data_IF_124291841125
#
_entry.id   IF_124291841125
#
_cell.length_a   1.000
_cell.length_b   1.000
_cell.length_c   1.000
_cell.angle_alpha   90.00
_cell.angle_beta   90.00
_cell.angle_gamma   90.00
#
_symmetry.space_group_name_H-M   'P 1'
#
loop_
_entity.id
_entity.type
_entity.pdbx_description
1 polymer ?
#
# COMPACT_ATOMS: atom_id res chain seq x y z
N UNK A 1 -5.93 -0.19 -35.82
CA UNK A 1 -5.03 -1.10 -35.46
C UNK A 1 -5.19 -1.65 -33.66
N UNK A 2 -5.89 -1.85 -33.62
CA UNK A 2 -5.93 -2.70 -32.12
C UNK A 2 -4.96 -3.26 -31.55
N UNK A 3 -3.98 -2.42 -30.82
CA UNK A 3 -2.99 -3.34 -29.68
C UNK A 3 -3.99 -3.83 -28.61
N UNK A 4 -4.62 -5.02 -28.72
CA UNK A 4 -4.93 -5.90 -28.03
C UNK A 4 -3.84 -6.51 -27.21
N UNK A 5 -3.34 -5.98 -26.05
CA UNK A 5 -2.26 -6.59 -25.54
C UNK A 5 -2.58 -7.42 -24.62
N UNK A 6 -2.62 -8.72 -25.33
CA UNK A 6 -3.40 -9.87 -24.03
C UNK A 6 -2.95 -9.80 -23.00
N UNK A 7 -3.76 -9.92 -22.13
CA UNK A 7 -3.58 -9.83 -20.74
C UNK A 7 -3.82 -11.50 -20.79
N UNK A 8 -2.81 -12.49 -21.10
CA UNK A 8 -2.72 -13.73 -20.92
C UNK A 8 -3.08 -13.65 -19.73
N UNK A 9 -4.08 -14.43 -19.06
CA UNK A 9 -4.69 -15.14 -17.76
C UNK A 9 -3.44 -16.05 -17.67
N UNK A 10 -2.45 -15.67 -16.77
CA UNK A 10 -1.18 -16.40 -16.57
C UNK A 10 -1.53 -17.51 -15.45
N UNK A 11 -2.26 -17.80 -14.82
CA UNK A 11 -3.11 -18.50 -14.14
C UNK A 11 -4.29 -18.44 -13.54
N UNK A 12 -5.11 -19.19 -12.76
CA UNK A 12 -6.47 -19.53 -12.44
C UNK A 12 -6.82 -19.82 -10.65
N UNK A 13 -7.31 -19.09 -10.41
CA UNK A 13 -7.12 -19.21 -8.69
C UNK A 13 -6.96 -20.66 -8.35
N UNK A 14 -7.99 -21.47 -8.81
CA UNK A 14 -7.91 -22.93 -8.15
C UNK A 14 -6.27 -23.48 -8.09
N UNK A 15 -5.08 -23.38 -8.41
CA UNK A 15 -4.05 -23.50 -9.27
C UNK A 15 -2.82 -22.90 -7.87
N UNK A 16 -3.63 -21.65 -7.18
CA UNK A 16 -2.82 -21.56 -5.89
C UNK A 16 -2.03 -22.14 -5.07
N UNK A 17 -0.85 -22.14 -5.08
CA UNK A 17 0.08 -22.34 -3.73
C UNK A 17 -0.22 -21.78 -2.51
N UNK A 18 -0.38 -22.13 -1.88
CA UNK A 18 -1.14 -22.28 -0.07
C UNK A 18 0.38 -21.89 0.43
N UNK A 19 0.56 -20.83 1.36
CA UNK A 19 1.49 -21.10 2.28
C UNK A 19 1.07 -22.11 3.41
N UNK A 20 2.06 -22.86 4.59
CA UNK A 20 2.25 -23.47 5.26
C UNK A 20 1.29 -23.34 6.75
N UNK A 21 0.76 -24.61 6.61
CA UNK A 21 -0.29 -24.30 8.16
C UNK A 21 0.77 -24.45 9.13
N UNK A 22 1.64 -24.41 9.86
CA UNK A 22 2.52 -24.39 10.83
C UNK A 22 2.57 -22.92 11.94
N UNK A 23 2.52 -23.40 13.05
CA UNK A 23 2.60 -22.24 14.55
C UNK A 23 4.04 -21.46 13.83
N UNK A 24 3.58 -20.07 14.13
CA UNK A 24 4.88 -19.01 13.72
C UNK A 24 5.61 -18.89 15.10
N UNK A 25 6.75 -18.80 15.02
CA UNK A 25 7.68 -18.65 16.44
C UNK A 25 7.42 -17.44 17.16
N UNK A 26 7.01 -17.32 18.17
CA UNK A 26 6.08 -16.31 18.98
C UNK A 26 7.58 -15.07 18.79
N UNK A 27 8.48 -14.87 18.80
CA UNK A 27 9.57 -14.36 19.24
C UNK A 27 9.98 -13.35 17.76
N UNK A 28 9.77 -13.86 16.81
CA UNK A 28 10.51 -13.86 15.24
C UNK A 28 10.14 -12.33 14.76
N UNK A 29 9.10 -11.42 14.80
CA UNK A 29 8.26 -10.39 14.79
C UNK A 29 7.81 -9.44 16.55
N UNK A 30 8.70 -9.13 16.56
CA UNK A 30 7.89 -8.31 17.81
C UNK A 30 6.61 -7.40 17.48
N UNK A 31 5.71 -6.97 18.28
CA UNK A 31 5.00 -6.15 18.38
C UNK A 31 5.87 -4.80 17.92
N UNK A 32 4.52 -4.01 17.33
CA UNK A 32 5.38 -2.58 16.33
C UNK A 32 5.28 -1.74 18.06
N UNK A 33 5.84 -0.70 18.17
CA UNK A 33 5.92 0.34 19.19
C UNK A 33 5.24 1.26 19.01
N UNK A 34 4.38 1.94 20.08
CA UNK A 34 3.71 3.05 19.98
C UNK A 34 5.13 4.40 19.83
N UNK A 35 4.06 5.14 18.26
CA UNK A 35 5.58 6.20 18.75
C UNK A 35 5.57 7.62 20.06
N UNK A 36 6.61 7.97 20.08
CA UNK A 36 6.17 9.32 20.68
C UNK A 36 5.04 10.38 20.19
N UNK A 37 3.74 10.53 21.32
CA UNK A 37 3.16 11.98 20.52
C UNK A 37 3.49 13.31 21.36
N UNK A 38 3.71 13.66 20.34
CA UNK A 38 3.98 15.52 20.29
C UNK A 38 2.70 16.21 21.08
N UNK A 39 1.78 16.02 20.93
CA UNK A 39 0.63 16.06 21.76
C UNK A 39 -0.68 15.17 21.57
N UNK A 40 -1.69 15.49 22.24
CA UNK A 40 -2.73 14.66 22.24
C UNK A 40 -3.14 14.24 21.03
N UNK A 41 -3.07 13.07 19.95
CA UNK A 41 -3.99 12.90 18.84
C UNK A 41 -5.48 13.34 18.82
N UNK A 42 -5.64 12.84 19.80
CA UNK A 42 -7.88 13.06 19.38
C UNK A 42 -7.95 14.35 20.26
N UNK A 43 -7.33 15.35 20.39
CA UNK A 43 -7.54 16.72 21.21
C UNK A 43 -7.00 17.48 19.93
N UNK A 44 -8.17 17.51 18.76
CA UNK A 44 -7.53 18.49 17.58
C UNK A 44 -8.24 20.15 18.09
N UNK A 45 -7.20 20.95 18.15
CA UNK A 45 -7.28 22.58 17.88
C UNK A 45 -8.03 23.25 17.15
N UNK A 46 -9.40 22.30 16.73
CA UNK A 46 -9.96 23.12 15.75
C UNK A 46 -11.04 24.64 15.90
N UNK A 47 -11.27 25.03 15.48
CA UNK A 47 -12.14 26.69 16.03
C UNK A 47 -13.48 26.37 15.57
N UNK A 48 -14.18 26.80 16.63
CA UNK A 48 -15.79 26.50 16.00
C UNK A 48 -16.23 27.30 14.91
N UNK A 49 -15.24 28.37 15.11
CA UNK A 49 -15.71 29.26 13.63
C UNK A 49 -14.52 28.50 12.58
N UNK A 50 -13.91 28.61 11.10
CA UNK A 50 -13.53 27.78 10.56
C UNK A 50 -12.98 28.95 10.06
N UNK A 51 -11.91 29.10 10.02
CA UNK A 51 -10.68 30.13 9.23
C UNK A 51 -11.23 29.87 7.70
N UNK A 52 -11.29 30.73 6.59
CA UNK A 52 -11.30 30.06 5.38
C UNK A 52 -10.02 29.51 5.23
N UNK A 53 -9.82 28.41 4.30
CA UNK A 53 -8.81 27.87 3.73
C UNK A 53 -7.69 28.79 3.54
N UNK A 54 -6.75 27.87 3.56
CA UNK A 54 -5.78 28.59 3.26
C UNK A 54 -4.84 27.57 2.70
N UNK A 55 -4.44 27.66 1.21
CA UNK A 55 -3.41 26.23 0.53
C UNK A 55 -1.68 26.42 1.30
N UNK A 56 -1.36 25.06 1.76
CA UNK A 56 -0.04 25.11 1.77
C UNK A 56 0.91 24.34 0.45
N UNK A 57 2.05 24.32 0.82
CA UNK A 57 2.41 23.92 -0.25
C UNK A 57 2.36 22.40 -0.32
N UNK A 58 1.58 21.77 0.11
CA UNK A 58 1.34 20.27 -0.29
C UNK A 58 -0.37 20.12 -0.58
N UNK A 59 -1.48 20.90 0.23
CA UNK A 59 -2.59 21.12 0.09
C UNK A 59 -3.28 21.77 -0.57
N UNK A 60 -3.40 22.22 -1.45
CA UNK A 60 -3.33 22.82 -2.39
C UNK A 60 -5.16 22.42 -2.90
N UNK A 61 -5.60 23.31 -3.86
CA UNK A 61 -7.49 23.65 -4.34
C UNK A 61 -7.31 22.45 -5.22
N UNK A 62 -6.37 22.21 -6.11
CA UNK A 62 -6.34 21.41 -7.26
C UNK A 62 -5.93 19.64 -6.69
N UNK A 63 -5.20 19.29 -5.40
CA UNK A 63 -5.01 18.06 -5.12
C UNK A 63 -6.38 17.87 -4.10
N UNK A 64 -7.03 18.90 -3.60
CA UNK A 64 -8.69 18.45 -2.80
C UNK A 64 -8.95 18.28 -3.38
N UNK A 65 -9.52 18.11 -5.09
CA UNK A 65 -10.53 17.53 -6.17
C UNK A 65 -10.25 16.04 -5.86
N UNK A 66 -9.48 15.52 -5.21
CA UNK A 66 -8.97 13.95 -5.26
C UNK A 66 -9.51 13.70 -4.28
N UNK A 67 -9.88 14.56 -3.01
CA UNK A 67 -10.55 14.30 -1.62
C UNK A 67 -12.37 14.13 -1.98
N UNK A 68 -12.85 13.00 -1.89
CA UNK A 68 -14.54 12.85 -1.98
C UNK A 68 -14.73 13.56 -0.48
N UNK A 69 -15.55 14.63 -0.26
CA UNK A 69 -16.23 15.06 1.01
C UNK A 69 -18.01 14.63 1.05
N UNK A 70 -17.94 13.89 0.56
CA UNK A 70 -19.54 13.23 0.32
C UNK A 70 -20.44 13.88 -0.89
N UNK A 71 -21.39 13.32 -1.05
CA UNK A 71 -22.36 13.96 -1.92
C UNK A 71 -22.86 15.64 -2.16
N UNK A 72 -23.50 15.98 -3.29
CA UNK A 72 -23.32 17.39 -2.96
C UNK A 72 -24.80 17.81 -2.44
N UNK A 73 -24.06 18.64 -1.42
CA UNK A 73 -25.10 19.44 -0.17
C UNK A 73 -25.38 18.93 0.68
N UNK A 74 -24.70 17.26 1.03
CA UNK A 74 -24.71 16.95 2.14
C UNK A 74 -23.76 17.68 3.35
N UNK A 75 -22.91 18.32 3.15
CA UNK A 75 -22.22 18.93 3.97
C UNK A 75 -21.76 20.60 3.76
N UNK A 76 -22.25 21.11 4.89
CA UNK A 76 -22.22 23.06 4.58
C UNK A 76 -20.84 23.26 4.10
N UNK A 77 -21.17 24.71 3.34
CA UNK A 77 -19.06 25.35 3.31
C UNK A 77 -18.52 25.02 4.38
N UNK A 78 -19.02 25.76 5.58
CA UNK A 78 -18.47 25.83 6.94
C UNK A 78 -17.58 24.41 7.38
N UNK A 79 -18.56 23.54 7.05
CA UNK A 79 -18.17 22.00 7.46
C UNK A 79 -17.30 21.51 6.23
N UNK A 80 -17.05 21.71 5.23
CA UNK A 80 -16.42 21.36 4.36
C UNK A 80 -15.01 22.61 4.45
N UNK A 81 -15.02 23.45 4.60
CA UNK A 81 -13.49 24.41 5.24
C UNK A 81 -13.05 23.69 6.46
N UNK A 82 -13.85 23.58 7.82
CA UNK A 82 -13.29 22.75 8.69
C UNK A 82 -12.53 21.07 8.60
N UNK A 83 -13.04 20.72 7.19
CA UNK A 83 -12.47 19.22 6.68
C UNK A 83 -11.08 19.46 5.55
N UNK A 84 -10.84 20.62 5.61
CA UNK A 84 -10.17 21.52 4.46
C UNK A 84 -8.72 21.64 5.47
N UNK A 85 -9.57 22.39 6.55
CA UNK A 85 -8.54 22.81 8.27
C UNK A 85 -7.52 21.77 8.53
N UNK A 86 -8.55 20.46 8.62
CA UNK A 86 -7.96 19.51 9.42
C UNK A 86 -7.21 18.50 8.21
N UNK A 87 -7.71 18.57 7.34
CA UNK A 87 -6.39 17.82 6.08
C UNK A 87 -4.99 18.68 6.11
N UNK A 88 -5.24 19.90 6.06
CA UNK A 88 -4.14 21.00 6.26
C UNK A 88 -2.37 20.57 7.49
N UNK A 89 -3.61 20.57 8.77
CA UNK A 89 -3.03 20.18 10.11
C UNK A 89 -2.32 18.95 10.04
N UNK A 90 -3.15 18.12 9.00
CA UNK A 90 -2.47 16.84 8.98
C UNK A 90 -1.97 16.18 7.56
N UNK A 91 -1.57 17.57 7.44
CA UNK A 91 -0.92 17.44 5.53
C UNK A 91 0.86 16.38 5.36
N UNK A 92 0.78 16.07 6.49
CA UNK A 92 2.40 15.34 7.07
C UNK A 92 2.33 13.87 7.13
N UNK A 93 0.86 13.39 7.09
CA UNK A 93 0.20 12.25 7.09
C UNK A 93 -0.43 11.85 5.89
N UNK A 94 -0.61 12.95 4.89
CA UNK A 94 -1.23 12.86 3.65
C UNK A 94 -0.87 12.86 2.53
N UNK A 95 -0.64 11.44 1.66
CA UNK A 95 0.01 11.43 0.51
C UNK A 95 -0.68 11.88 -0.67
N UNK A 96 -0.33 12.32 -1.42
CA UNK A 96 -1.18 12.90 -3.06
C UNK A 96 -0.31 11.77 -4.02
N UNK A 97 0.72 11.39 -4.07
CA UNK A 97 2.06 11.09 -5.18
C UNK A 97 2.83 10.06 -3.93
N UNK A 98 3.12 9.15 -5.32
CA UNK A 98 4.02 7.83 -4.39
C UNK A 98 5.48 8.47 -4.13
N UNK A 99 5.63 9.57 -4.35
CA UNK A 99 7.18 10.36 -3.63
C UNK A 99 6.85 10.91 -2.40
N UNK A 100 5.53 11.00 -2.40
CA UNK A 100 5.53 11.47 -0.71
C UNK A 100 5.00 10.22 0.40
N UNK A 101 4.84 9.30 -0.14
CA UNK A 101 4.50 7.99 0.70
C UNK A 101 5.86 7.87 1.85
N UNK A 102 5.50 7.89 3.03
CA UNK A 102 6.24 7.21 4.02
C UNK A 102 6.41 6.23 4.25
N UNK A 103 7.87 5.70 5.01
CA UNK A 103 8.40 4.24 5.28
C UNK A 103 7.67 4.26 6.74
N UNK A 104 7.80 2.88 7.43
CA UNK A 104 7.75 2.48 8.62
C UNK A 104 9.06 2.69 9.37
N UNK A 105 9.21 3.78 10.62
CA UNK A 105 10.14 4.42 11.15
C UNK A 105 10.71 2.84 11.67
N UNK A 106 12.30 2.21 11.67
CA UNK A 106 13.02 1.14 12.39
C UNK A 106 12.51 1.76 13.97
N UNK A 107 12.41 2.76 14.05
CA UNK A 107 11.70 3.15 15.77
C UNK A 107 10.50 2.79 16.20
N UNK A 108 10.27 2.11 15.50
CA UNK A 108 8.46 1.68 15.77
C UNK A 108 8.31 -0.18 15.35
N UNK A 109 9.10 -0.48 14.46
CA UNK A 109 9.01 -1.31 14.05
C UNK A 109 10.17 -1.90 12.96
N UNK A 110 11.12 -3.05 13.86
CA UNK A 110 11.82 -3.62 12.90
C UNK A 110 11.65 -4.45 11.67
N UNK A 111 12.79 -4.76 10.67
CA UNK A 111 12.21 -4.84 9.61
C UNK A 111 11.45 -6.56 9.92
N UNK A 112 10.55 -6.69 9.10
CA UNK A 112 9.86 -8.26 9.11
C UNK A 112 10.81 -9.22 8.81
N UNK A 113 10.87 -10.04 9.92
CA UNK A 113 10.80 -11.65 9.10
C UNK A 113 10.20 -12.29 8.86
N UNK A 114 10.21 -13.00 7.13
CA UNK A 114 9.06 -13.82 6.82
C UNK A 114 9.56 -15.28 7.76
N UNK A 115 8.24 -15.85 8.36
CA UNK A 115 8.38 -16.99 9.05
C UNK A 115 8.50 -18.57 7.70
N UNK A 116 9.67 -19.09 7.54
CA UNK A 116 9.78 -20.17 6.96
C UNK A 116 9.86 -21.53 7.08
N UNK A 117 9.58 -22.63 6.76
CA UNK A 117 10.24 -23.54 7.37
C UNK A 117 11.34 -24.31 6.42
N UNK A 118 12.21 -24.93 7.22
CA UNK A 118 13.43 -25.39 6.70
C UNK A 118 13.07 -26.02 5.22
N UNK A 119 14.32 -25.67 4.44
CA UNK A 119 13.94 -25.60 2.82
C UNK A 119 15.17 -25.70 2.09
N UNK A 120 15.54 -25.87 0.87
CA UNK A 120 16.32 -25.09 0.04
C UNK A 120 16.34 -24.23 -0.71
N UNK A 121 17.02 -23.37 -0.82
CA UNK A 121 17.27 -22.31 -1.78
C UNK A 121 16.42 -22.77 -3.52
N UNK A 122 15.96 -21.73 -3.96
CA UNK A 122 15.82 -22.04 -5.45
C UNK A 122 16.37 -20.66 -6.47
N UNK A 123 16.74 -21.47 -7.50
CA UNK A 123 17.12 -20.76 -8.28
C UNK A 123 15.94 -20.38 -9.96
N UNK A 124 15.27 -19.66 -10.00
CA UNK A 124 14.10 -19.67 -11.12
C UNK A 124 14.80 -19.25 -12.50
N UNK A 125 14.44 -19.71 -13.42
CA UNK A 125 14.89 -19.29 -14.85
C UNK A 125 13.83 -17.65 -14.89
N UNK A 126 14.41 -16.46 -15.65
CA UNK A 126 13.41 -15.20 -15.96
C UNK A 126 12.03 -15.61 -16.70
N UNK A 127 11.10 -15.39 -16.44
CA UNK A 127 10.22 -15.47 -17.74
C UNK A 127 10.31 -14.27 -18.76
N UNK A 128 10.90 -14.45 -20.21
CA UNK A 128 11.06 -13.67 -21.12
C UNK A 128 10.17 -12.14 -21.67
N UNK A 129 10.31 -11.39 -21.11
CA UNK A 129 9.59 -10.06 -20.94
C UNK A 129 9.60 -9.49 -22.75
N UNK A 130 8.26 -9.53 -23.54
CA UNK A 130 7.81 -9.02 -24.40
C UNK A 130 8.61 -8.02 -25.37
N UNK A 131 9.38 -7.99 -26.33
CA UNK A 131 9.65 -6.57 -26.76
C UNK A 131 8.84 -5.43 -27.04
N UNK A 132 8.03 -5.62 -27.35
CA UNK A 132 6.65 -4.47 -27.35
C UNK A 132 6.42 -4.03 -25.93
N UNK A 133 6.82 -4.53 -24.92
CA UNK A 133 6.78 -3.69 -22.98
C UNK A 133 7.94 -3.34 -22.95
N UNK A 134 9.52 -3.85 -23.37
CA UNK A 134 10.68 -4.21 -22.88
C UNK A 134 10.95 -2.08 -22.51
N UNK A 135 10.68 -1.62 -23.03
CA UNK A 135 11.25 -0.22 -22.89
C UNK A 135 10.58 0.42 -21.45
N UNK A 136 9.03 0.21 -21.93
CA UNK A 136 7.93 0.69 -20.56
C UNK A 136 8.61 -0.12 -19.58
N UNK A 137 8.64 -1.39 -19.40
CA UNK A 137 9.25 -2.23 -18.31
C UNK A 137 10.46 -1.90 -17.79
N UNK A 138 11.70 -1.51 -18.71
CA UNK A 138 12.80 -1.20 -18.53
C UNK A 138 12.76 0.70 -17.59
N UNK A 139 11.47 1.30 -17.92
CA UNK A 139 11.61 2.35 -17.07
C UNK A 139 11.06 2.20 -15.64
N UNK A 140 9.90 1.22 -15.52
CA UNK A 140 9.59 0.72 -14.32
C UNK A 140 10.23 0.34 -13.29
N UNK A 141 11.40 -0.59 -13.92
CA UNK A 141 12.56 -0.68 -13.42
C UNK A 141 13.39 0.13 -12.61
N UNK A 142 13.97 1.04 -13.31
CA UNK A 142 14.54 2.05 -13.37
C UNK A 142 14.04 3.10 -12.16
N UNK A 143 12.73 3.36 -12.26
CA UNK A 143 11.91 4.23 -11.11
C UNK A 143 11.99 3.29 -9.81
N UNK A 144 12.35 2.06 -9.81
CA UNK A 144 11.61 1.46 -8.84
C UNK A 144 13.25 1.40 -7.95
N UNK A 145 14.24 1.21 -8.86
CA UNK A 145 15.67 1.82 -7.95
C UNK A 145 15.95 2.74 -7.42
N UNK A 146 15.44 3.95 -8.63
CA UNK A 146 15.46 5.27 -7.93
C UNK A 146 14.55 5.62 -6.91
N UNK A 147 13.76 5.48 -6.30
CA UNK A 147 12.74 5.35 -5.41
C UNK A 147 13.12 4.57 -3.83
N UNK A 148 14.25 3.49 -4.38
CA UNK A 148 14.78 2.81 -3.28
C UNK A 148 13.91 1.67 -3.16
N UNK A 149 12.52 1.52 -3.99
CA UNK A 149 12.02 0.02 -3.92
C UNK A 149 12.97 -1.08 -3.96
N UNK A 150 13.27 -0.78 -5.04
CA UNK A 150 14.65 -1.88 -5.38
C UNK A 150 15.68 -1.88 -5.27
N UNK A 151 16.88 -2.56 -4.94
CA UNK A 151 18.32 -2.57 -4.64
C UNK A 151 19.02 -3.70 -5.69
N UNK A 152 19.79 -3.62 -6.30
CA UNK A 152 20.73 -4.47 -6.06
C UNK A 152 21.36 -5.84 -5.18
N UNK A 153 21.63 -6.93 -5.36
CA UNK A 153 21.63 -8.03 -4.46
C UNK A 153 21.85 -9.55 -5.53
N UNK A 154 22.88 -9.89 -4.44
CA UNK A 154 23.31 -11.31 -4.58
C UNK A 154 22.75 -12.56 -3.70
N UNK A 155 21.70 -13.58 -4.43
CA UNK A 155 21.38 -14.30 -3.08
C UNK A 155 20.81 -15.85 -4.18
N UNK A 156 21.08 -16.63 -2.60
CA UNK A 156 20.94 -17.79 -3.18
C UNK A 156 18.84 -18.22 -3.66
N UNK A 157 18.48 -17.53 -3.92
CA UNK A 157 17.02 -16.77 -4.55
C UNK A 157 16.93 -16.15 -5.33
N UNK A 158 15.92 -17.16 -6.50
CA UNK A 158 16.13 -16.23 -8.00
C UNK A 158 13.97 -16.70 -8.20
N UNK A 159 13.14 -15.54 -8.19
CA UNK A 159 12.06 -15.76 -8.59
C UNK A 159 11.94 -14.71 -9.60
N UNK A 160 10.87 -15.36 -10.43
CA UNK A 160 10.88 -14.83 -12.09
C UNK A 160 9.53 -13.47 -11.85
N UNK A 161 9.82 -12.35 -12.56
CA UNK A 161 8.64 -11.12 -12.67
C UNK A 161 8.40 -11.65 -13.87
N UNK A 162 6.88 -11.05 -14.18
CA UNK A 162 6.28 -10.70 -15.33
C UNK A 162 5.43 -9.67 -15.23
N UNK A 163 4.70 -8.77 -16.84
CA UNK A 163 3.79 -8.06 -16.19
C UNK A 163 2.59 -7.79 -16.63
N UNK A 164 1.78 -7.63 -16.08
CA UNK A 164 0.04 -7.28 -16.64
C UNK A 164 -0.05 -5.71 -17.09
N UNK A 165 -0.87 -5.61 -17.62
CA UNK A 165 -1.19 -4.20 -17.91
C UNK A 165 -2.69 -4.07 -16.96
N UNK A 166 -2.65 -2.92 -16.48
CA UNK A 166 -3.48 -2.54 -15.89
C UNK A 166 -4.42 -1.32 -16.75
N UNK A 167 -5.66 -1.45 -16.25
CA UNK A 167 -6.66 -0.70 -17.04
C UNK A 167 -6.65 0.99 -17.67
N UNK A 168 -5.52 1.18 -16.94
CA UNK A 168 -5.12 2.55 -17.57
C UNK A 168 -3.62 2.55 -18.43
N UNK A 169 -3.33 0.97 -19.10
CA UNK A 169 -2.02 0.88 -19.87
C UNK A 169 -1.12 1.00 -19.62
N UNK A 170 -0.87 1.27 -17.93
CA UNK A 170 0.42 1.23 -17.47
C UNK A 170 0.88 -0.12 -17.07
N UNK A 171 1.67 -0.60 -17.09
CA UNK A 171 2.45 -1.82 -16.30
C UNK A 171 2.50 -2.60 -14.80
N UNK A 172 1.87 -3.21 -14.39
CA UNK A 172 2.29 -3.77 -13.27
C UNK A 172 3.29 -4.89 -13.19
N UNK A 173 4.45 -4.70 -12.42
CA UNK A 173 4.82 -5.87 -12.32
C UNK A 173 4.51 -6.86 -11.26
N UNK A 174 4.63 -8.18 -11.42
CA UNK A 174 3.89 -9.07 -10.76
C UNK A 174 5.56 -10.04 -10.54
N UNK A 175 5.53 -10.29 -8.92
CA UNK A 175 6.72 -11.31 -8.62
C UNK A 175 6.06 -12.87 -8.74
N UNK A 176 6.46 -13.93 -9.24
CA UNK A 176 5.97 -15.33 -8.96
C UNK A 176 6.69 -15.77 -7.91
N UNK A 177 5.66 -15.62 -6.73
CA UNK A 177 6.10 -15.89 -5.36
C UNK A 177 6.12 -17.50 -5.15
N UNK A 178 5.63 -18.02 -6.36
CA UNK A 178 4.85 -19.71 -5.74
C UNK A 178 5.88 -20.14 -4.71
N UNK A 179 7.24 -20.45 -5.20
CA UNK A 179 8.40 -21.27 -4.39
C UNK A 179 8.40 -20.52 -2.83
N UNK A 180 8.29 -19.29 -2.98
CA UNK A 180 8.39 -18.80 -1.21
C UNK A 180 7.08 -19.25 -0.87
N UNK A 181 5.85 -19.07 -1.40
CA UNK A 181 4.84 -19.33 -0.46
C UNK A 181 4.72 -20.74 -0.13
N UNK A 182 5.28 -21.60 -1.02
CA UNK A 182 5.05 -23.11 0.07
C UNK A 182 6.09 -23.73 0.89
N UNK A 183 7.06 -22.53 1.40
CA UNK A 183 7.85 -22.92 2.45
C UNK A 183 7.13 -21.65 3.65
N UNK A 184 6.73 -20.81 3.35
CA UNK A 184 6.10 -19.68 4.32
C UNK A 184 4.60 -19.95 4.92
N UNK A 185 5.07 -19.81 6.59
CA UNK A 185 4.56 -20.07 7.31
C UNK A 185 3.03 -18.85 7.20
N UNK A 186 1.89 -19.57 7.02
CA UNK A 186 1.02 -18.48 7.11
C UNK A 186 0.22 -17.85 8.23
N UNK A 187 -0.05 -16.81 8.24
CA UNK A 187 -0.66 -15.79 9.07
C UNK A 187 -2.17 -16.37 9.54
N UNK A 188 -2.36 -15.91 10.61
CA UNK A 188 -3.71 -16.32 11.43
C UNK A 188 -4.34 -15.12 12.06
N UNK A 189 -2.83 -13.86 11.80
CA UNK A 189 -4.02 -12.27 12.50
C UNK A 189 -4.81 -11.37 11.63
N UNK A 190 -5.73 -12.14 10.89
CA UNK A 190 -6.14 -11.01 9.73
C UNK A 190 -7.40 -11.12 10.16
N UNK A 191 -8.14 -9.82 10.97
CA UNK A 191 -9.26 -9.91 11.50
C UNK A 191 -10.22 -9.89 11.23
N UNK A 192 -11.58 -10.83 10.95
CA UNK A 192 -12.89 -10.86 11.11
C UNK A 192 -13.40 -9.68 10.36
N UNK A 193 -13.76 -9.44 8.56
CA UNK A 193 -14.55 -8.45 8.76
C UNK A 193 -16.01 -8.01 9.20
N UNK A 194 -16.36 -8.96 9.20
CA UNK A 194 -18.00 -9.19 10.10
C UNK A 194 -17.86 -8.02 11.66
N UNK A 195 -16.79 -8.67 12.45
CA UNK A 195 -16.46 -7.48 13.42
C UNK A 195 -16.08 -6.23 13.42
N UNK A 196 -15.12 -5.79 12.09
CA UNK A 196 -14.82 -4.65 11.68
C UNK A 196 -15.62 -3.64 11.47
N UNK A 197 -17.05 -4.60 10.74
CA UNK A 197 -18.42 -3.84 10.45
C UNK A 197 -19.37 -3.59 11.11
N UNK A 198 -19.29 -4.92 12.10
CA UNK A 198 -19.83 -4.69 13.63
C UNK A 198 -19.62 -3.15 14.17
N UNK A 199 -18.42 -2.61 14.34
CA UNK A 199 -17.89 -1.94 15.07
C UNK A 199 -17.93 -0.56 14.58
N UNK A 200 -18.36 -0.53 12.98
CA UNK A 200 -19.02 0.97 12.46
C UNK A 200 -20.55 1.06 12.50
N UNK A 201 -21.35 -0.01 13.06
CA UNK A 201 -22.74 0.38 13.16
C UNK A 201 -23.07 1.34 13.55
N UNK A 202 -24.35 2.35 13.43
CA UNK A 202 -24.95 3.04 14.32
C UNK A 202 -23.63 4.35 14.24
N UNK A 203 -23.07 4.74 13.52
CA UNK A 203 -22.36 5.90 13.21
C UNK A 203 -23.28 6.95 12.38
N UNK A 204 -22.72 7.70 12.32
CA UNK A 204 -23.57 9.07 11.71
C UNK A 204 -22.64 9.85 10.55
N UNK A 205 -21.38 9.30 10.77
CA UNK A 205 -20.48 9.63 9.95
C UNK A 205 -18.84 9.19 9.68
N UNK A 206 -18.67 8.36 8.64
CA UNK A 206 -17.78 7.94 8.18
C UNK A 206 -16.47 8.27 7.61
N UNK A 207 -15.37 8.17 7.47
CA UNK A 207 -14.09 8.42 7.04
C UNK A 207 -13.17 7.11 6.27
N UNK A 208 -12.89 7.34 5.16
CA UNK A 208 -12.36 6.46 4.83
C UNK A 208 -10.65 6.72 3.68
N UNK A 209 -10.27 6.07 4.39
CA UNK A 209 -8.59 6.24 3.61
C UNK A 209 -7.98 5.04 2.88
N UNK A 210 -7.13 5.43 2.11
CA UNK A 210 -6.40 4.22 1.87
C UNK A 210 -4.47 4.61 2.27
N UNK A 211 -3.96 3.67 2.58
CA UNK A 211 -2.91 3.54 2.51
C UNK A 211 -1.58 3.65 1.23
N UNK A 212 -1.16 4.51 1.11
CA UNK A 212 -0.70 4.50 0.10
C UNK A 212 0.59 3.74 -0.33
N UNK A 213 0.68 2.27 -1.26
CA UNK A 213 2.22 1.29 -1.09
C UNK A 213 2.19 0.83 0.50
N UNK A 214 0.54 0.32 0.91
CA UNK A 214 0.61 0.08 2.42
C UNK A 214 1.90 -1.45 2.92
N UNK A 215 2.73 -1.81 1.39
CA UNK A 215 3.19 -3.18 1.79
C UNK A 215 5.00 -2.64 1.92
N UNK A 216 5.06 -1.75 1.24
CA UNK A 216 6.11 -1.15 0.91
C UNK A 216 7.02 -0.03 1.57
#
# INVERSE_FOLDING_TARGET
MDHQILAAKYKSVLKKVRPVNEPIPQDLNPPLERPPLSRDPYETPLSPSPSIFQETFKVTHERLQTVNFGPPGWLSNEEVNSLKTFITLREKAIAFCEEERGLLKHSYGKPYKIPVIPHEPWQKKPIPIHKSILPQFTELIRERIRTGLYEKYTSSYTSPIFCVSKSNGKLRIVHELQELNKVTIKDAGVPHIEEFVDALAGRAYYGLGDIMGGYY
#
